data_IF_123163763480
#
_entry.id   IF_123163763480
#
_cell.length_a   1.000
_cell.length_b   1.000
_cell.length_c   1.000
_cell.angle_alpha   90.00
_cell.angle_beta   90.00
_cell.angle_gamma   90.00
#
_symmetry.space_group_name_H-M   'P 1'
#
loop_
_entity.id
_entity.type
_entity.pdbx_description
1 polymer ?
#
# COMPACT_ATOMS: atom_id res chain seq x y z
N UNK A 1 14.04 -23.60 20.09
CA UNK A 1 14.07 -23.15 19.19
C UNK A 1 14.86 -21.77 19.10
N UNK A 2 16.23 -21.18 19.07
CA UNK A 2 17.04 -20.19 19.41
C UNK A 2 16.51 -19.11 18.41
N UNK A 3 15.15 -17.64 18.68
CA UNK A 3 15.08 -16.95 18.26
C UNK A 3 16.17 -15.90 17.38
N UNK A 4 16.64 -16.23 16.07
CA UNK A 4 17.50 -14.88 15.72
C UNK A 4 16.86 -13.46 16.16
N UNK A 5 17.64 -12.57 16.92
CA UNK A 5 17.05 -11.18 17.16
C UNK A 5 16.99 -10.12 15.88
N UNK A 6 15.68 -9.50 15.80
CA UNK A 6 15.76 -8.79 14.43
C UNK A 6 16.02 -8.02 14.03
N UNK A 7 16.37 -8.54 12.84
CA UNK A 7 17.36 -7.76 11.97
C UNK A 7 17.11 -6.10 11.98
N UNK A 8 18.27 -5.42 12.96
CA UNK A 8 17.95 -4.06 12.70
C UNK A 8 17.60 -3.48 10.92
N UNK A 9 16.50 -2.92 10.18
CA UNK A 9 16.72 -2.13 9.17
C UNK A 9 17.62 -1.05 9.11
N UNK A 10 17.87 -0.56 8.24
CA UNK A 10 18.93 0.00 7.94
C UNK A 10 17.75 1.69 8.10
N UNK A 11 17.51 2.64 9.29
CA UNK A 11 16.74 3.38 9.17
C UNK A 11 17.08 4.67 8.19
N UNK A 12 16.21 4.88 7.21
CA UNK A 12 17.16 6.00 6.60
C UNK A 12 17.44 7.07 7.11
N UNK A 13 18.61 7.93 6.85
CA UNK A 13 18.61 9.05 7.42
C UNK A 13 17.93 10.05 7.28
N UNK A 14 17.43 10.92 8.39
CA UNK A 14 16.65 12.50 7.77
C UNK A 14 16.86 13.13 6.97
N UNK A 15 18.62 12.92 6.48
CA UNK A 15 19.27 13.87 5.37
C UNK A 15 18.86 13.18 4.50
N UNK A 16 18.64 11.52 3.79
CA UNK A 16 18.37 10.87 2.82
C UNK A 16 16.83 10.84 2.14
N UNK A 17 16.03 11.05 3.64
CA UNK A 17 14.81 10.92 2.72
C UNK A 17 14.65 12.46 2.35
N UNK A 18 15.28 13.60 3.28
CA UNK A 18 14.89 14.95 2.73
C UNK A 18 15.35 14.96 1.34
N UNK A 19 16.51 14.45 1.14
CA UNK A 19 17.36 14.55 -0.15
C UNK A 19 16.62 14.08 -1.30
N UNK A 20 16.05 12.67 -1.30
CA UNK A 20 14.86 12.24 -1.94
C UNK A 20 14.01 12.64 -2.41
N UNK A 21 13.30 13.51 -1.51
CA UNK A 21 11.96 14.30 -1.90
C UNK A 21 12.42 15.54 -2.69
N UNK A 22 13.55 16.13 -2.52
CA UNK A 22 13.86 17.26 -2.81
C UNK A 22 14.34 16.98 -4.71
N UNK A 23 15.11 15.68 -4.90
CA UNK A 23 15.25 15.27 -6.11
C UNK A 23 13.83 15.31 -7.28
N UNK A 24 13.03 14.27 -6.39
CA UNK A 24 11.83 14.28 -7.06
C UNK A 24 11.04 15.42 -7.57
N UNK A 25 10.99 16.56 -6.35
CA UNK A 25 10.53 17.72 -6.20
C UNK A 25 11.08 18.70 -7.93
N UNK A 26 12.44 18.84 -7.61
CA UNK A 26 13.23 19.00 -8.85
C UNK A 26 12.69 18.46 -10.52
N UNK A 27 13.11 17.14 -10.39
CA UNK A 27 12.60 16.56 -11.39
C UNK A 27 11.07 16.80 -12.07
N UNK A 28 10.08 17.46 -11.40
CA UNK A 28 9.10 17.50 -12.00
C UNK A 28 8.67 19.15 -12.12
N UNK A 29 9.70 20.06 -11.51
CA UNK A 29 9.78 21.52 -11.75
C UNK A 29 9.26 21.75 -10.63
N UNK A 30 8.66 21.16 -9.33
CA UNK A 30 7.72 21.46 -8.63
C UNK A 30 8.64 22.04 -7.54
N UNK A 31 8.62 23.92 -7.68
CA UNK A 31 9.70 24.31 -5.74
C UNK A 31 9.24 23.68 -4.84
N UNK A 32 9.66 23.10 -3.83
CA UNK A 32 9.38 22.58 -2.87
C UNK A 32 10.62 23.52 -2.14
N UNK A 33 9.59 23.83 -0.42
CA UNK A 33 10.46 24.44 0.41
C UNK A 33 10.64 23.76 1.74
N UNK A 34 11.55 24.19 2.31
CA UNK A 34 11.40 23.33 3.56
C UNK A 34 10.31 23.58 4.65
N UNK A 35 9.65 24.70 4.47
CA UNK A 35 8.21 25.11 5.09
C UNK A 35 7.26 24.18 4.44
N UNK A 36 7.04 24.04 3.66
CA UNK A 36 5.91 23.37 2.65
C UNK A 36 5.79 22.02 2.83
N UNK A 37 7.08 21.53 3.30
CA UNK A 37 6.54 19.92 3.30
C UNK A 37 7.22 18.95 4.38
N UNK A 38 8.20 19.61 5.08
CA UNK A 38 8.89 19.54 5.99
C UNK A 38 8.63 20.10 7.85
N UNK A 39 8.21 21.65 7.84
CA UNK A 39 8.44 21.99 9.05
C UNK A 39 6.63 22.40 8.77
N UNK A 40 5.89 21.71 7.76
CA UNK A 40 4.24 21.85 8.00
C UNK A 40 3.55 21.34 8.92
N UNK A 41 3.11 21.83 9.80
CA UNK A 41 2.80 21.30 11.44
C UNK A 41 1.57 19.86 10.83
N UNK A 42 1.53 19.49 11.72
CA UNK A 42 0.19 18.32 11.87
C UNK A 42 -0.71 18.59 11.46
N UNK A 43 -1.19 20.08 11.88
CA UNK A 43 -2.55 21.03 11.98
C UNK A 43 -2.27 20.95 10.58
N UNK A 44 -1.36 21.47 9.79
CA UNK A 44 -1.49 21.93 8.35
C UNK A 44 -1.62 20.25 7.69
N UNK A 45 -0.87 20.03 8.23
CA UNK A 45 -1.23 18.37 7.28
C UNK A 45 -2.65 17.85 7.21
N UNK A 46 -3.13 18.06 8.58
CA UNK A 46 -4.75 17.49 8.76
C UNK A 46 -5.49 18.58 7.98
N UNK A 47 -5.07 19.91 7.89
CA UNK A 47 -6.00 20.89 7.21
C UNK A 47 -5.49 20.61 5.25
N UNK A 48 -4.74 20.66 5.30
CA UNK A 48 -4.91 20.04 3.62
C UNK A 48 -5.06 18.71 3.35
N UNK A 49 -5.31 17.78 4.36
CA UNK A 49 -6.03 16.76 4.10
C UNK A 49 -7.75 17.07 4.43
N UNK A 50 -8.02 18.18 4.53
CA UNK A 50 -9.88 18.53 5.50
C UNK A 50 -10.24 19.32 4.58
N UNK A 51 -9.29 20.46 4.16
CA UNK A 51 -9.56 21.24 2.91
C UNK A 51 -9.47 20.59 1.60
N UNK A 52 -8.65 19.80 1.00
CA UNK A 52 -8.08 19.32 0.51
C UNK A 52 -9.31 18.27 -0.01
N UNK A 53 -9.80 17.80 0.92
CA UNK A 53 -11.42 16.87 1.19
C UNK A 53 -12.83 17.45 1.12
N UNK A 54 -12.98 19.17 0.75
CA UNK A 54 -13.82 19.48 0.92
C UNK A 54 -14.16 20.83 -0.20
N UNK A 55 -13.21 21.27 -1.13
CA UNK A 55 -12.58 22.19 -2.16
C UNK A 55 -12.40 21.52 -2.82
N UNK A 56 -11.56 20.62 -2.95
CA UNK A 56 -11.13 19.47 -4.09
C UNK A 56 -12.74 18.57 -4.21
N UNK A 57 -13.38 18.28 -3.69
CA UNK A 57 -14.31 17.03 -3.46
C UNK A 57 -15.44 17.64 -4.42
N UNK A 58 -15.80 19.45 -4.64
CA UNK A 58 -16.90 19.70 -5.63
C UNK A 58 -16.43 20.42 -6.42
N UNK A 59 -15.22 20.79 -7.32
CA UNK A 59 -15.13 21.26 -8.32
C UNK A 59 -13.59 21.35 -9.01
N UNK A 60 -13.24 19.72 -8.60
CA UNK A 60 -12.04 19.46 -9.39
C UNK A 60 -12.70 18.29 -10.34
N UNK A 61 -12.56 18.38 -11.43
CA UNK A 61 -12.74 17.29 -12.74
C UNK A 61 -12.07 15.66 -11.75
N UNK A 62 -12.77 14.46 -11.39
CA UNK A 62 -12.36 13.64 -10.99
C UNK A 62 -10.78 13.10 -11.18
N UNK A 63 -9.96 13.17 -9.99
CA UNK A 63 -9.51 11.87 -9.90
C UNK A 63 -9.21 11.02 -8.74
N UNK A 64 -10.81 10.78 -8.75
CA UNK A 64 -11.30 9.03 -8.54
C UNK A 64 -10.76 8.40 -9.38
N UNK A 65 -9.36 7.94 -9.35
CA UNK A 65 -9.57 6.15 -9.79
C UNK A 65 -10.50 5.78 -9.53
N UNK A 66 -11.60 5.11 -10.68
CA UNK A 66 -12.60 4.41 -10.31
C UNK A 66 -12.02 3.59 -9.91
N UNK A 67 -12.04 2.61 -9.10
CA UNK A 67 -11.41 1.20 -8.77
C UNK A 67 -12.32 0.69 -9.57
N UNK A 68 -11.42 -0.69 -10.29
CA UNK A 68 -11.78 -1.62 -11.44
C UNK A 68 -13.14 -2.52 -10.42
N UNK A 69 -14.97 -1.95 -11.31
CA UNK A 69 -15.63 -2.22 -10.61
C UNK A 69 -15.74 -4.07 -10.08
N UNK A 70 -14.50 -4.97 -11.08
CA UNK A 70 -14.38 -5.91 -10.76
C UNK A 70 -13.25 -6.52 -9.38
N UNK A 71 -14.19 -7.10 -8.28
CA UNK A 71 -13.62 -7.64 -7.27
C UNK A 71 -12.41 -8.68 -7.83
N UNK A 72 -10.94 -8.66 -7.42
CA UNK A 72 -10.16 -9.96 -7.78
C UNK A 72 -10.91 -11.45 -6.60
N UNK A 73 -10.36 -12.42 -7.53
CA UNK A 73 -10.75 -13.79 -6.18
C UNK A 73 -10.49 -13.27 -5.34
N UNK A 74 -11.04 -14.37 -4.29
CA UNK A 74 -10.41 -13.92 -3.08
C UNK A 74 -9.38 -15.15 -2.24
N UNK A 75 -9.24 -15.98 -3.45
CA UNK A 75 -7.96 -16.94 -3.32
C UNK A 75 -6.74 -16.89 -3.90
N UNK A 76 -6.99 -15.53 -4.92
CA UNK A 76 -6.14 -14.87 -5.78
C UNK A 76 -5.48 -13.76 -4.83
N UNK A 77 -5.87 -13.04 -4.04
CA UNK A 77 -5.83 -11.83 -3.12
C UNK A 77 -5.01 -12.87 -2.15
N UNK A 78 -5.70 -13.96 -1.51
CA UNK A 78 -4.51 -15.14 -0.04
C UNK A 78 -3.13 -15.18 -0.59
N UNK A 79 -2.82 -14.97 -2.33
CA UNK A 79 -1.67 -15.58 -2.62
C UNK A 79 -0.70 -14.04 -2.52
N UNK A 80 -1.09 -13.09 -2.30
CA UNK A 80 -0.12 -11.84 -1.74
C UNK A 80 -0.08 -12.03 -0.05
N UNK A 81 1.26 -11.55 0.08
CA UNK A 81 1.68 -11.35 1.82
C UNK A 81 1.12 -12.53 2.69
N UNK A 82 1.56 -13.96 2.37
CA UNK A 82 0.72 -15.49 2.73
C UNK A 82 0.62 -15.13 4.30
N UNK A 83 1.19 -14.66 5.05
CA UNK A 83 1.07 -14.49 6.29
C UNK A 83 0.38 -13.96 7.25
N UNK A 84 -0.43 -13.23 6.22
CA UNK A 84 -1.57 -12.04 6.90
C UNK A 84 -3.17 -12.66 7.29
N UNK A 85 -3.24 -14.18 6.55
CA UNK A 85 -4.12 -14.94 7.26
C UNK A 85 -4.15 -15.70 8.52
N UNK A 86 -2.76 -16.16 8.41
CA UNK A 86 -2.02 -16.77 9.72
C UNK A 86 -2.39 -16.21 10.58
N UNK A 87 -1.78 -14.55 10.86
CA UNK A 87 -2.09 -13.13 11.74
C UNK A 87 -3.07 -13.38 11.81
N UNK A 88 -4.29 -12.62 11.13
CA UNK A 88 -5.79 -12.51 11.36
C UNK A 88 -6.73 -13.57 12.23
N UNK A 89 -5.99 -14.86 11.66
CA UNK A 89 -6.61 -16.12 12.22
C UNK A 89 -6.29 -16.11 13.96
N UNK A 90 -5.06 -16.19 14.36
CA UNK A 90 -4.49 -15.92 15.33
C UNK A 90 -4.60 -14.86 16.31
N UNK A 91 -4.77 -13.92 15.37
CA UNK A 91 -5.05 -12.55 16.46
C UNK A 91 -6.96 -12.69 16.57
N UNK A 92 -7.42 -13.55 15.81
CA UNK A 92 -9.05 -13.82 16.02
C UNK A 92 -9.44 -14.87 17.35
N UNK A 93 -8.23 -15.81 17.19
CA UNK A 93 -8.28 -16.47 18.57
C UNK A 93 -8.20 -16.00 19.88
N UNK A 94 -6.96 -15.41 19.44
CA UNK A 94 -6.47 -14.31 21.13
C UNK A 94 -5.45 -15.29 21.60
N UNK A 95 -4.55 -16.09 20.44
CA UNK A 95 -3.50 -17.12 20.86
C UNK A 95 -2.51 -16.57 21.57
N UNK A 96 -2.63 -16.83 22.51
CA UNK A 96 -1.53 -15.62 23.69
C UNK A 96 -0.43 -17.36 24.17
N UNK A 97 0.02 -17.92 22.89
CA UNK A 97 1.00 -18.97 23.52
C UNK A 97 2.61 -17.96 23.78
N UNK A 98 3.21 -18.57 24.94
CA UNK A 98 4.45 -18.00 25.40
C UNK A 98 5.37 -18.48 24.22
N UNK A 99 5.76 -17.23 23.70
CA UNK A 99 7.10 -17.26 22.19
C UNK A 99 6.19 -16.99 21.33
N UNK A 100 4.93 -16.33 21.55
CA UNK A 100 4.36 -15.89 19.83
C UNK A 100 4.47 -14.42 19.97
N UNK A 101 5.38 -14.08 18.82
CA UNK A 101 5.54 -12.51 18.45
C UNK A 101 4.63 -11.36 18.08
N UNK A 102 3.08 -12.38 18.17
CA UNK A 102 2.09 -11.33 17.53
C UNK A 102 1.77 -11.18 18.50
N UNK A 103 1.22 -10.09 19.27
CA UNK A 103 0.44 -9.82 20.44
C UNK A 103 -0.89 -8.76 20.15
N UNK A 104 -2.19 -9.20 20.46
CA UNK A 104 -3.31 -9.15 20.36
C UNK A 104 -4.05 -7.83 20.68
N UNK A 105 -2.93 -6.80 20.17
CA UNK A 105 -3.16 -5.55 20.20
C UNK A 105 -4.24 -4.99 19.20
N UNK A 106 -4.87 -3.46 19.87
CA UNK A 106 -5.56 -2.66 18.69
C UNK A 106 -4.81 -2.53 17.08
N UNK A 107 -3.51 -1.83 17.78
CA UNK A 107 -2.81 -1.63 16.50
C UNK A 107 -2.12 -2.72 15.74
N UNK A 108 -1.81 -4.06 16.00
CA UNK A 108 -1.96 -4.80 15.30
C UNK A 108 -3.17 -5.38 14.36
N UNK A 109 -4.57 -5.81 15.19
CA UNK A 109 -5.29 -6.12 14.52
C UNK A 109 -5.65 -5.47 13.70
N UNK A 110 -5.43 -3.94 13.40
CA UNK A 110 -5.90 -2.48 12.67
C UNK A 110 -5.08 -2.84 11.42
N UNK A 111 -3.62 -3.48 11.78
CA UNK A 111 -2.34 -3.78 10.71
C UNK A 111 -2.72 -4.70 9.74
N UNK A 112 -3.24 -5.78 10.26
CA UNK A 112 -2.99 -6.80 9.43
C UNK A 112 -5.11 -6.42 8.90
N UNK A 113 -5.39 -5.81 9.07
CA UNK A 113 -7.34 -6.04 8.47
C UNK A 113 -6.37 -4.87 6.82
N UNK A 114 -5.83 -3.86 7.77
CA UNK A 114 -5.22 -2.92 6.56
C UNK A 114 -4.23 -3.40 5.26
N UNK A 115 -3.52 -4.53 5.61
CA UNK A 115 -2.80 -5.35 4.80
C UNK A 115 -4.18 -6.18 3.85
N UNK A 116 -5.20 -6.76 4.86
CA UNK A 116 -5.82 -7.53 3.84
C UNK A 116 -6.75 -6.98 2.96
N UNK A 117 -7.31 -5.78 3.54
CA UNK A 117 -8.10 -4.68 1.92
C UNK A 117 -6.86 -4.12 1.44
N UNK A 118 -5.49 -4.07 1.41
CA UNK A 118 -4.70 -3.47 0.84
C UNK A 118 -4.71 -4.81 -0.54
N UNK A 119 -4.36 -6.04 -0.35
CA UNK A 119 -4.74 -7.12 -1.26
C UNK A 119 -4.79 -6.94 -2.28
N UNK A 120 -6.18 -6.53 -1.84
CA UNK A 120 -7.48 -6.21 -2.95
C UNK A 120 -7.13 -4.99 -4.40
N UNK A 121 -7.09 -3.78 -3.38
CA UNK A 121 -6.53 -3.03 -4.39
C UNK A 121 -5.14 -2.60 -5.39
N UNK A 122 -4.26 -3.59 -4.27
CA UNK A 122 -3.05 -3.63 -5.14
C UNK A 122 -3.21 -4.38 -6.12
N UNK A 123 -3.64 -5.65 -6.31
CA UNK A 123 -4.52 -6.42 -7.48
C UNK A 123 -5.32 -5.66 -8.64
N UNK A 124 -5.95 -5.08 -8.09
CA UNK A 124 -6.66 -3.98 -8.89
C UNK A 124 -5.85 -2.90 -9.75
N UNK A 125 -5.33 -2.37 -9.32
CA UNK A 125 -4.10 -1.40 -9.57
C UNK A 125 -3.75 -1.98 -10.01
N UNK A 126 -2.29 -2.95 -9.95
CA UNK A 126 -1.12 -3.62 -10.35
C UNK A 126 -1.59 -3.75 -12.05
N UNK A 127 -2.90 -4.21 -12.47
CA UNK A 127 -3.16 -3.91 -13.86
C UNK A 127 -3.33 -3.30 -14.74
N UNK A 128 -3.68 -1.82 -14.27
CA UNK A 128 -3.37 -0.99 -14.63
C UNK A 128 -1.88 -0.16 -14.63
N UNK A 129 -1.17 -0.24 -13.72
CA UNK A 129 0.41 0.06 -13.69
C UNK A 129 1.33 -1.19 -14.19
N UNK A 130 0.64 -2.26 -14.33
CA UNK A 130 1.64 -3.02 -15.53
C UNK A 130 1.31 -2.50 -16.99
N UNK A 131 0.25 -1.82 -17.71
CA UNK A 131 0.25 -1.19 -18.73
C UNK A 131 0.98 0.05 -19.06
N UNK A 132 0.89 0.91 -17.85
CA UNK A 132 1.83 2.37 -17.45
C UNK A 132 3.13 1.96 -17.56
N UNK A 133 3.45 1.17 -16.88
CA UNK A 133 5.30 0.97 -16.42
C UNK A 133 5.29 -0.82 -16.92
N UNK A 134 5.23 -1.03 -18.18
CA UNK A 134 5.34 -2.37 -18.22
C UNK A 134 7.26 -3.15 -18.12
N UNK A 135 8.10 -1.67 -17.74
CA UNK A 135 9.22 -2.45 -17.61
C UNK A 135 9.85 -2.49 -16.37
N UNK A 136 9.04 -2.55 -15.27
CA UNK A 136 8.96 -3.00 -13.65
C UNK A 136 9.92 -4.33 -13.25
N UNK A 137 10.82 -4.71 -12.95
CA UNK A 137 11.21 -5.56 -12.31
C UNK A 137 10.12 -6.35 -11.18
N UNK A 138 9.06 -5.61 -10.79
CA UNK A 138 7.79 -6.56 -10.08
C UNK A 138 7.03 -7.70 -10.53
N UNK A 139 6.81 -7.20 -12.58
CA UNK A 139 6.03 -7.54 -12.72
C UNK A 139 6.60 -9.21 -12.61
N UNK A 140 7.87 -9.78 -13.19
CA UNK A 140 8.55 -10.77 -12.43
C UNK A 140 7.96 -11.80 -11.48
N UNK A 141 7.18 -11.32 -10.41
CA UNK A 141 6.80 -12.22 -9.27
C UNK A 141 6.02 -13.41 -9.83
N UNK A 142 6.06 -14.66 -9.40
CA UNK A 142 4.95 -15.59 -9.98
C UNK A 142 3.87 -15.35 -10.04
N UNK A 143 3.81 -14.59 -9.00
CA UNK A 143 1.93 -14.27 -8.74
C UNK A 143 1.11 -13.66 -10.11
N UNK A 144 1.88 -12.83 -10.83
CA UNK A 144 1.76 -11.99 -12.29
C UNK A 144 1.37 -13.22 -13.34
N UNK A 145 1.95 -14.39 -13.14
CA UNK A 145 2.07 -15.90 -13.90
C UNK A 145 0.89 -16.91 -13.63
N UNK A 146 0.30 -16.19 -12.73
CA UNK A 146 -0.85 -16.72 -12.43
C UNK A 146 -2.21 -17.27 -12.97
N UNK A 147 -2.73 -18.44 -13.35
CA UNK A 147 -3.97 -18.63 -14.42
C UNK A 147 -4.93 -17.88 -13.94
N UNK A 148 -5.37 -17.31 -12.32
CA UNK A 148 -6.24 -16.74 -11.57
C UNK A 148 -5.48 -15.16 -11.96
N UNK A 149 -4.68 -14.55 -12.18
CA UNK A 149 -4.34 -13.29 -12.21
C UNK A 149 -4.24 -12.72 -14.08
N UNK A 150 -4.23 -13.87 -14.58
CA UNK A 150 -4.41 -13.73 -16.27
C UNK A 150 -6.11 -13.39 -16.68
N UNK A 151 -6.70 -14.53 -16.13
CA UNK A 151 -8.13 -14.42 -15.99
C UNK A 151 -8.77 -12.87 -15.90
N UNK A 152 -8.21 -12.57 -14.25
CA UNK A 152 -8.86 -11.45 -13.79
C UNK A 152 -8.30 -10.26 -14.79
N UNK A 153 -6.91 -10.21 -15.27
CA UNK A 153 -6.42 -9.15 -16.05
C UNK A 153 -7.31 -9.20 -17.14
N UNK A 154 -7.55 -10.12 -17.86
CA UNK A 154 -8.42 -10.26 -19.26
C UNK A 154 -10.02 -9.36 -19.13
N UNK A 155 -10.22 -9.79 -17.93
CA UNK A 155 -11.71 -9.34 -17.64
C UNK A 155 -11.47 -7.72 -17.00
N UNK A 156 -10.72 -7.39 -16.55
CA UNK A 156 -10.43 -5.84 -16.67
C UNK A 156 -10.25 -5.32 -17.93
N UNK A 157 -9.73 -6.06 -18.72
CA UNK A 157 -9.55 -4.96 -20.47
C UNK A 157 -11.14 -5.31 -21.07
N UNK A 158 -11.78 -6.08 -20.66
CA UNK A 158 -12.97 -6.63 -21.25
C UNK A 158 -14.14 -5.34 -20.81
N UNK A 159 -13.77 -4.83 -19.73
CA UNK A 159 -15.05 -3.83 -19.01
C UNK A 159 -14.31 -1.97 -19.14
N UNK A 160 -13.17 -1.95 -19.70
CA UNK A 160 -12.30 -1.09 -19.45
C UNK A 160 -12.79 -0.45 -21.20
#
# INVERSE_FOLDING_TARGET
MKIKPPRQAQKWSYFSHRESIGKASSSLGIRSSKNTHINCGSSARMAAFQENWCDQWQHSRFFYLARAALNPLTSLCKKLFLAIGEWHDRLAAKELSPGNPIQPTVAENAFVQMIMMFRKTFIQDLVLMMELHPCYTIWQHSIFSDPAYLSFKRQVHIIA
#
